data_IF_665018538946
#
_entry.id   IF_665018538946
#
_cell.length_a   1.000
_cell.length_b   1.000
_cell.length_c   1.000
_cell.angle_alpha   90.00
_cell.angle_beta   90.00
_cell.angle_gamma   90.00
#
_symmetry.space_group_name_H-M   'P 1'
#
loop_
_entity.id
_entity.type
_entity.pdbx_description
1 polymer ?
2 non-polymer ?
3 non-polymer ?
4 non-polymer ?
5 non-polymer ?
6 water ?
#
# COMPACT_ATOMS: atom_id res chain seq x y z
N UNK A 1 16.42 0.66 -8.51
CA UNK A 1 16.45 1.08 -7.07
C UNK A 1 16.37 -0.08 -6.08
N UNK A 2 16.06 0.21 -4.80
CA UNK A 2 16.16 -0.77 -3.70
C UNK A 2 15.07 -1.83 -3.77
N UNK A 3 15.43 -3.07 -3.43
CA UNK A 3 14.47 -4.17 -3.27
C UNK A 3 14.77 -4.90 -1.94
N UNK A 4 13.76 -5.58 -1.41
CA UNK A 4 13.93 -6.42 -0.21
C UNK A 4 14.76 -7.64 -0.64
N UNK A 5 15.76 -8.00 0.16
CA UNK A 5 16.68 -9.09 -0.19
C UNK A 5 16.46 -10.30 0.72
N UNK A 6 15.19 -10.55 1.01
CA UNK A 6 14.76 -11.64 1.88
C UNK A 6 13.31 -11.95 1.47
N UNK A 7 12.83 -13.15 1.78
CA UNK A 7 11.50 -13.57 1.35
C UNK A 7 10.37 -13.38 2.38
N UNK A 8 10.70 -13.45 3.68
CA UNK A 8 9.71 -13.22 4.74
C UNK A 8 9.73 -11.75 5.15
N UNK A 9 8.62 -11.07 4.84
CA UNK A 9 8.43 -9.65 5.13
C UNK A 9 7.30 -9.49 6.14
N UNK A 10 7.51 -8.60 7.11
CA UNK A 10 6.53 -8.32 8.13
C UNK A 10 5.91 -6.95 7.93
N UNK A 11 4.66 -6.83 8.36
CA UNK A 11 4.02 -5.54 8.44
C UNK A 11 3.32 -5.37 9.76
N UNK A 12 3.16 -4.11 10.14
CA UNK A 12 2.54 -3.79 11.41
C UNK A 12 1.60 -2.64 11.10
N UNK A 13 0.41 -2.70 11.69
CA UNK A 13 -0.54 -1.61 11.54
C UNK A 13 -0.38 -0.76 12.79
N UNK A 14 0.28 0.38 12.61
CA UNK A 14 0.53 1.37 13.68
C UNK A 14 -0.72 1.90 14.40
N UNK A 15 -1.75 2.23 13.63
CA UNK A 15 -3.00 2.79 14.15
C UNK A 15 -4.08 2.60 13.10
N UNK A 16 -5.34 2.77 13.49
CA UNK A 16 -6.51 2.46 12.65
C UNK A 16 -7.36 3.68 12.34
N UNK A 17 -7.65 3.88 11.05
CA UNK A 17 -8.62 4.89 10.65
C UNK A 17 -9.97 4.70 11.38
N UNK A 18 -10.52 5.80 11.95
CA UNK A 18 -11.89 5.74 12.50
C UNK A 18 -12.96 5.59 11.44
N UNK A 19 -12.59 5.70 10.15
CA UNK A 19 -13.53 5.65 9.03
C UNK A 19 -14.06 4.23 8.80
N UNK A 20 -13.36 3.23 9.32
CA UNK A 20 -13.70 1.82 9.02
C UNK A 20 -13.78 0.95 10.26
N UNK A 21 -14.47 -0.19 10.15
CA UNK A 21 -14.42 -1.24 11.18
C UNK A 21 -12.97 -1.76 11.22
N UNK A 22 -12.48 -2.05 12.42
CA UNK A 22 -11.11 -2.55 12.60
C UNK A 22 -10.82 -3.79 11.77
N UNK A 23 -11.77 -4.73 11.74
CA UNK A 23 -11.58 -6.03 11.06
C UNK A 23 -11.49 -5.82 9.55
N UNK A 24 -12.16 -4.78 9.07
CA UNK A 24 -12.15 -4.43 7.65
C UNK A 24 -10.81 -3.80 7.22
N UNK A 25 -10.25 -2.94 8.08
CA UNK A 25 -8.88 -2.43 7.89
C UNK A 25 -7.90 -3.61 7.77
N UNK A 26 -7.96 -4.51 8.76
CA UNK A 26 -7.08 -5.68 8.76
C UNK A 26 -7.21 -6.47 7.45
N UNK A 27 -8.44 -6.74 7.01
CA UNK A 27 -8.68 -7.58 5.82
C UNK A 27 -8.26 -6.88 4.53
N UNK A 28 -8.56 -5.57 4.44
CA UNK A 28 -8.16 -4.78 3.26
C UNK A 28 -6.64 -4.79 3.08
N UNK A 29 -5.91 -4.62 4.18
CA UNK A 29 -4.42 -4.64 4.11
C UNK A 29 -3.87 -6.05 3.77
N UNK A 30 -4.39 -7.06 4.45
CA UNK A 30 -4.02 -8.45 4.17
C UNK A 30 -4.20 -8.79 2.68
N UNK A 31 -5.39 -8.52 2.15
CA UNK A 31 -5.75 -8.74 0.74
C UNK A 31 -4.80 -8.02 -0.22
N UNK A 32 -4.45 -6.77 0.11
CA UNK A 32 -3.51 -5.98 -0.71
C UNK A 32 -2.10 -6.59 -0.78
N UNK A 33 -1.57 -7.06 0.36
CA UNK A 33 -0.32 -7.80 0.35
C UNK A 33 -0.45 -9.07 -0.50
N UNK A 34 -1.58 -9.77 -0.38
CA UNK A 34 -1.77 -11.03 -1.11
C UNK A 34 -1.66 -10.80 -2.62
N UNK A 35 -2.10 -9.63 -3.10
CA UNK A 35 -2.01 -9.31 -4.54
C UNK A 35 -0.55 -9.45 -5.02
N UNK A 36 0.37 -8.98 -4.19
CA UNK A 36 1.77 -9.02 -4.52
C UNK A 36 2.48 -10.35 -4.26
N UNK A 37 2.13 -11.03 -3.17
CA UNK A 37 2.67 -12.35 -2.90
C UNK A 37 2.15 -13.40 -3.92
N UNK A 38 1.02 -13.12 -4.58
CA UNK A 38 0.46 -13.99 -5.64
C UNK A 38 1.41 -14.09 -6.83
N UNK A 39 2.29 -13.10 -6.98
CA UNK A 39 3.07 -12.95 -8.21
C UNK A 39 4.56 -12.77 -7.93
N UNK A 40 4.95 -13.05 -6.68
CA UNK A 40 6.36 -13.00 -6.29
C UNK A 40 6.62 -14.14 -5.30
N UNK A 41 7.89 -14.35 -4.92
CA UNK A 41 8.22 -15.36 -3.88
C UNK A 41 7.99 -14.84 -2.46
N UNK A 42 7.50 -13.60 -2.34
CA UNK A 42 7.36 -12.94 -1.04
C UNK A 42 6.24 -13.55 -0.19
N UNK A 43 6.44 -13.54 1.13
CA UNK A 43 5.44 -13.94 2.12
C UNK A 43 5.32 -12.79 3.11
N UNK A 44 4.10 -12.37 3.44
CA UNK A 44 3.88 -11.23 4.33
C UNK A 44 3.13 -11.71 5.56
N UNK A 45 3.58 -11.25 6.73
CA UNK A 45 2.92 -11.54 8.01
C UNK A 45 2.70 -10.27 8.84
N UNK A 46 1.52 -10.19 9.44
CA UNK A 46 1.16 -9.10 10.33
C UNK A 46 1.76 -9.43 11.71
N UNK A 47 2.53 -8.50 12.27
CA UNK A 47 3.00 -8.64 13.64
C UNK A 47 2.35 -7.52 14.47
N UNK A 48 2.17 -7.74 15.77
CA UNK A 48 1.39 -6.82 16.59
C UNK A 48 2.24 -5.90 17.44
N UNK A 49 3.54 -6.11 17.39
CA UNK A 49 4.47 -5.48 18.32
C UNK A 49 5.89 -5.49 17.74
N UNK A 50 6.71 -4.53 18.14
CA UNK A 50 8.11 -4.52 17.73
C UNK A 50 8.30 -3.89 16.35
N UNK A 51 9.46 -4.14 15.74
CA UNK A 51 9.81 -3.50 14.46
C UNK A 51 9.41 -4.32 13.21
N UNK A 52 8.51 -3.78 12.39
CA UNK A 52 8.14 -4.45 11.14
C UNK A 52 9.00 -3.91 10.02
N UNK A 53 9.07 -4.65 8.92
CA UNK A 53 9.61 -4.11 7.67
C UNK A 53 8.72 -2.98 7.15
N UNK A 54 7.42 -3.19 7.16
CA UNK A 54 6.52 -2.20 6.60
C UNK A 54 5.56 -1.76 7.69
N UNK A 55 5.67 -0.51 8.11
CA UNK A 55 4.72 0.07 9.06
C UNK A 55 3.61 0.80 8.32
N UNK A 56 2.36 0.44 8.63
CA UNK A 56 1.18 1.03 8.01
C UNK A 56 0.66 2.06 9.00
N UNK A 57 0.53 3.29 8.55
CA UNK A 57 0.19 4.45 9.40
C UNK A 57 -0.97 5.21 8.75
N UNK A 58 -1.97 5.60 9.54
CA UNK A 58 -2.91 6.64 9.11
C UNK A 58 -2.56 7.95 9.81
N UNK A 59 -2.54 9.05 9.07
CA UNK A 59 -2.10 10.34 9.63
C UNK A 59 -2.55 11.44 8.70
N UNK A 60 -2.60 12.67 9.21
CA UNK A 60 -3.08 13.82 8.39
C UNK A 60 -2.06 14.95 8.48
N UNK A 61 -2.05 15.83 7.49
CA UNK A 61 -1.09 16.95 7.44
C UNK A 61 0.37 16.59 7.65
N UNK A 62 1.07 17.42 8.42
CA UNK A 62 2.45 17.16 8.80
C UNK A 62 2.48 16.02 9.80
N UNK A 63 3.19 14.95 9.47
CA UNK A 63 3.15 13.78 10.32
C UNK A 63 4.53 13.15 10.49
N UNK A 64 5.57 13.98 10.43
CA UNK A 64 6.86 13.54 10.89
C UNK A 64 7.84 13.04 9.85
N UNK A 65 7.47 13.12 8.59
CA UNK A 65 8.40 12.82 7.52
C UNK A 65 8.48 14.07 6.65
N UNK A 66 8.93 13.94 5.42
CA UNK A 66 9.00 15.12 4.56
C UNK A 66 7.89 15.19 3.53
N UNK A 67 6.83 14.43 3.77
CA UNK A 67 5.77 14.30 2.81
C UNK A 67 4.43 14.67 3.46
N UNK A 68 4.31 15.94 3.85
CA UNK A 68 3.06 16.46 4.41
C UNK A 68 1.85 16.12 3.54
N UNK A 69 0.78 15.68 4.20
CA UNK A 69 -0.47 15.47 3.50
C UNK A 69 -1.20 16.82 3.32
N UNK A 70 -2.23 16.80 2.50
CA UNK A 70 -2.79 18.01 1.90
C UNK A 70 -4.30 18.12 2.09
N UNK A 71 -4.86 17.52 3.14
CA UNK A 71 -6.33 17.47 3.31
C UNK A 71 -7.04 16.53 2.34
N UNK A 72 -8.36 16.56 2.36
CA UNK A 72 -9.15 15.64 1.54
C UNK A 72 -8.84 15.82 0.04
N UNK A 73 -8.65 14.70 -0.64
CA UNK A 73 -8.35 14.72 -2.07
C UNK A 73 -6.86 14.87 -2.30
N UNK A 74 -6.47 15.21 -3.52
CA UNK A 74 -5.05 15.33 -3.85
C UNK A 74 -4.29 14.05 -3.56
N UNK A 75 -3.19 14.16 -2.82
CA UNK A 75 -2.40 12.98 -2.45
C UNK A 75 -3.23 12.15 -1.48
N UNK A 76 -3.46 10.87 -1.78
CA UNK A 76 -4.27 9.98 -0.93
C UNK A 76 -3.45 9.21 0.09
N UNK A 77 -2.19 8.95 -0.27
CA UNK A 77 -1.28 8.08 0.45
C UNK A 77 0.12 8.22 -0.13
N UNK A 78 1.13 7.77 0.60
CA UNK A 78 2.48 7.66 0.02
C UNK A 78 3.25 6.59 0.79
N UNK A 79 4.32 6.04 0.21
CA UNK A 79 5.09 4.96 0.87
C UNK A 79 6.57 5.06 0.49
N UNK A 80 7.42 4.44 1.29
CA UNK A 80 8.85 4.54 1.10
C UNK A 80 9.35 3.24 0.48
N UNK A 81 10.25 3.34 -0.50
CA UNK A 81 10.86 2.15 -1.13
C UNK A 81 11.59 1.30 -0.11
N UNK A 82 11.91 0.06 -0.48
CA UNK A 82 12.59 -0.81 0.50
C UNK A 82 13.85 -0.17 1.14
N UNK A 83 14.08 -0.50 2.40
CA UNK A 83 15.19 0.02 3.16
C UNK A 83 14.91 -0.12 4.64
N UNK A 84 15.89 0.26 5.45
CA UNK A 84 15.77 0.18 6.90
C UNK A 84 14.98 1.39 7.40
N UNK A 85 14.59 1.36 8.66
CA UNK A 85 13.83 2.44 9.29
C UNK A 85 12.51 2.69 8.60
N UNK A 86 12.30 3.91 8.12
CA UNK A 86 11.06 4.23 7.43
C UNK A 86 10.92 3.55 6.05
N UNK A 87 12.02 3.06 5.49
CA UNK A 87 11.96 2.29 4.26
C UNK A 87 10.83 1.28 4.35
N UNK A 88 10.11 1.11 3.25
CA UNK A 88 8.93 0.25 3.23
C UNK A 88 7.64 0.83 3.82
N UNK A 89 7.68 1.90 4.61
CA UNK A 89 6.46 2.31 5.35
C UNK A 89 5.41 2.92 4.42
N UNK A 90 4.14 2.69 4.73
CA UNK A 90 3.04 3.16 3.93
C UNK A 90 2.11 4.02 4.80
N UNK A 91 1.87 5.23 4.33
CA UNK A 91 1.16 6.23 5.11
C UNK A 91 -0.10 6.61 4.33
N UNK A 92 -1.25 6.53 4.99
CA UNK A 92 -2.55 6.83 4.39
C UNK A 92 -3.11 8.11 4.98
N UNK A 93 -3.50 9.01 4.10
CA UNK A 93 -4.02 10.32 4.50
C UNK A 93 -5.34 10.19 5.28
N UNK A 94 -5.31 10.49 6.57
CA UNK A 94 -6.58 10.45 7.36
C UNK A 94 -7.66 11.41 6.88
N UNK A 95 -7.27 12.45 6.13
CA UNK A 95 -8.26 13.37 5.60
C UNK A 95 -9.06 12.81 4.42
N UNK A 96 -8.69 11.63 3.90
CA UNK A 96 -9.60 10.88 3.01
C UNK A 96 -10.65 10.13 3.84
N UNK A 97 -11.72 9.68 3.20
CA UNK A 97 -12.67 8.79 3.87
C UNK A 97 -12.47 7.38 3.35
N UNK A 98 -11.85 6.55 4.20
CA UNK A 98 -11.46 5.19 3.79
C UNK A 98 -12.64 4.24 3.84
N UNK A 99 -12.79 3.40 2.80
CA UNK A 99 -13.88 2.40 2.79
C UNK A 99 -13.52 1.00 2.19
N UNK A 100 -14.48 0.09 2.38
CA UNK A 100 -14.46 -1.24 1.79
C UNK A 100 -15.08 -1.33 0.40
N UNK A 101 -15.56 -0.21 -0.12
CA UNK A 101 -16.42 -0.23 -1.29
C UNK A 101 -16.02 0.89 -2.28
N UNK A 102 -16.95 1.28 -3.17
CA UNK A 102 -16.67 2.33 -4.17
C UNK A 102 -16.88 3.74 -3.63
N UNK A 103 -17.46 3.84 -2.44
CA UNK A 103 -17.66 5.14 -1.77
C UNK A 103 -16.32 5.58 -1.21
N UNK A 104 -16.16 6.88 -1.02
CA UNK A 104 -14.92 7.44 -0.49
C UNK A 104 -13.70 7.04 -1.30
N UNK A 105 -12.63 6.66 -0.59
CA UNK A 105 -11.44 6.09 -1.23
C UNK A 105 -11.27 4.66 -0.73
N UNK A 106 -11.24 3.72 -1.67
CA UNK A 106 -11.13 2.31 -1.32
C UNK A 106 -9.73 1.99 -0.74
N UNK A 107 -9.71 1.50 0.50
CA UNK A 107 -8.46 1.24 1.21
C UNK A 107 -7.66 0.12 0.54
N UNK A 108 -8.31 -0.98 0.24
CA UNK A 108 -7.64 -2.08 -0.47
C UNK A 108 -6.90 -1.60 -1.73
N UNK A 109 -7.60 -0.90 -2.62
CA UNK A 109 -7.02 -0.51 -3.92
C UNK A 109 -5.81 0.38 -3.73
N UNK A 110 -5.95 1.33 -2.80
CA UNK A 110 -4.87 2.27 -2.47
C UNK A 110 -3.68 1.53 -1.86
N UNK A 111 -3.99 0.61 -0.96
CA UNK A 111 -2.96 -0.21 -0.35
C UNK A 111 -2.19 -1.08 -1.39
N UNK A 112 -2.87 -1.61 -2.41
CA UNK A 112 -2.17 -2.34 -3.48
C UNK A 112 -1.10 -1.43 -4.14
N UNK A 113 -1.53 -0.24 -4.55
CA UNK A 113 -0.62 0.81 -5.06
C UNK A 113 0.53 1.16 -4.09
N UNK A 114 0.21 1.48 -2.84
CA UNK A 114 1.24 1.92 -1.88
C UNK A 114 2.21 0.78 -1.61
N UNK A 115 1.68 -0.42 -1.42
CA UNK A 115 2.56 -1.61 -1.22
C UNK A 115 3.47 -1.87 -2.42
N UNK A 116 2.96 -1.60 -3.62
CA UNK A 116 3.83 -1.60 -4.80
C UNK A 116 5.05 -0.72 -4.63
N UNK A 117 4.84 0.52 -4.15
CA UNK A 117 5.96 1.38 -3.81
C UNK A 117 6.83 0.77 -2.69
N UNK A 118 6.21 0.24 -1.63
CA UNK A 118 6.95 -0.36 -0.51
C UNK A 118 7.88 -1.51 -0.94
N UNK A 119 7.57 -2.13 -2.08
CA UNK A 119 8.36 -3.22 -2.63
C UNK A 119 9.41 -2.75 -3.67
N UNK A 120 9.36 -1.47 -4.04
CA UNK A 120 10.31 -0.92 -5.02
C UNK A 120 9.79 -0.44 -6.37
N UNK A 121 8.47 -0.49 -6.60
CA UNK A 121 7.89 -0.07 -7.87
C UNK A 121 7.65 1.43 -7.89
N UNK A 122 7.92 2.04 -9.05
CA UNK A 122 7.57 3.43 -9.28
C UNK A 122 6.25 3.48 -10.04
N UNK A 123 5.82 4.68 -10.41
CA UNK A 123 4.57 4.82 -11.15
C UNK A 123 4.62 4.26 -12.56
N UNK A 124 3.46 3.81 -13.03
CA UNK A 124 3.30 3.41 -14.42
C UNK A 124 2.63 4.53 -15.22
N UNK A 125 3.02 4.64 -16.49
CA UNK A 125 2.35 5.55 -17.41
C UNK A 125 1.08 4.94 -18.02
N UNK A 126 0.86 3.64 -17.76
CA UNK A 126 -0.28 2.88 -18.29
C UNK A 126 -1.50 3.06 -17.37
N UNK A 127 -2.57 3.71 -17.87
CA UNK A 127 -3.79 3.95 -17.06
C UNK A 127 -4.49 2.70 -16.54
N UNK A 128 -4.17 1.55 -17.13
CA UNK A 128 -4.71 0.26 -16.71
C UNK A 128 -4.02 -0.32 -15.48
N UNK A 129 -2.81 0.18 -15.21
CA UNK A 129 -1.97 -0.33 -14.14
C UNK A 129 -2.39 0.20 -12.77
N UNK A 130 -2.27 -0.66 -11.77
CA UNK A 130 -2.52 -0.22 -10.39
C UNK A 130 -1.50 0.86 -9.97
N UNK A 131 -0.29 0.82 -10.53
CA UNK A 131 0.76 1.80 -10.24
C UNK A 131 0.66 3.11 -11.05
N UNK A 132 -0.38 3.24 -11.87
CA UNK A 132 -0.72 4.54 -12.49
C UNK A 132 -1.03 5.54 -11.38
N UNK A 133 -0.50 6.77 -11.50
CA UNK A 133 -0.62 7.70 -10.37
C UNK A 133 -2.04 8.12 -9.99
N UNK A 134 -3.01 8.03 -10.90
CA UNK A 134 -4.36 8.53 -10.61
C UNK A 134 -5.27 7.46 -9.99
N UNK A 135 -5.90 7.79 -8.87
CA UNK A 135 -6.88 6.88 -8.28
C UNK A 135 -8.15 6.80 -9.15
N UNK A 136 -8.54 5.59 -9.54
CA UNK A 136 -9.83 5.34 -10.17
C UNK A 136 -10.43 4.05 -9.61
N UNK A 137 -11.64 4.10 -9.05
CA UNK A 137 -12.26 2.88 -8.51
C UNK A 137 -12.46 1.81 -9.58
N UNK A 138 -12.05 0.58 -9.27
CA UNK A 138 -12.46 -0.60 -10.04
C UNK A 138 -12.98 -1.64 -9.04
N UNK A 139 -13.88 -2.49 -9.50
CA UNK A 139 -14.48 -3.51 -8.65
C UNK A 139 -13.40 -4.34 -7.91
N UNK A 140 -13.39 -4.22 -6.58
CA UNK A 140 -12.36 -4.84 -5.75
C UNK A 140 -12.47 -6.38 -5.70
N UNK A 141 -13.69 -6.89 -5.90
CA UNK A 141 -13.95 -8.33 -5.82
C UNK A 141 -13.45 -9.10 -7.01
N UNK A 142 -13.22 -8.40 -8.13
CA UNK A 142 -12.63 -9.04 -9.31
C UNK A 142 -11.32 -8.37 -9.71
N UNK A 143 -10.75 -7.56 -8.82
CA UNK A 143 -9.51 -6.86 -9.14
C UNK A 143 -8.39 -7.76 -9.65
N UNK A 144 -7.70 -7.33 -10.71
CA UNK A 144 -6.46 -8.00 -11.16
C UNK A 144 -5.36 -7.00 -11.54
N UNK A 145 -4.10 -7.36 -11.28
CA UNK A 145 -2.96 -6.52 -11.69
C UNK A 145 -2.94 -6.42 -13.21
N UNK A 146 -2.56 -5.26 -13.76
CA UNK A 146 -2.35 -5.19 -15.20
C UNK A 146 -1.10 -6.03 -15.54
N UNK A 147 -0.95 -6.36 -16.82
CA UNK A 147 0.27 -6.99 -17.36
C UNK A 147 1.46 -6.09 -17.03
N UNK A 148 1.22 -4.77 -17.06
CA UNK A 148 2.28 -3.81 -16.79
C UNK A 148 2.77 -3.94 -15.34
N UNK A 149 1.84 -4.07 -14.39
CA UNK A 149 2.21 -4.25 -12.97
C UNK A 149 2.98 -5.54 -12.78
N UNK A 150 2.49 -6.61 -13.40
CA UNK A 150 3.18 -7.90 -13.31
C UNK A 150 4.61 -7.88 -13.86
N UNK A 151 4.82 -7.33 -15.05
CA UNK A 151 6.21 -7.28 -15.55
C UNK A 151 7.10 -6.39 -14.66
N UNK A 152 6.55 -5.27 -14.17
CA UNK A 152 7.30 -4.44 -13.24
C UNK A 152 7.75 -5.18 -11.98
N UNK A 153 6.80 -5.82 -11.29
CA UNK A 153 7.15 -6.47 -10.01
C UNK A 153 8.05 -7.67 -10.26
N UNK A 154 7.81 -8.34 -11.38
CA UNK A 154 8.60 -9.52 -11.76
C UNK A 154 9.99 -9.17 -12.27
N UNK A 155 10.18 -7.92 -12.69
CA UNK A 155 11.54 -7.41 -12.94
C UNK A 155 12.37 -7.21 -11.66
N UNK A 156 11.69 -7.09 -10.51
CA UNK A 156 12.35 -6.90 -9.22
C UNK A 156 12.48 -8.20 -8.38
N UNK A 157 11.50 -9.09 -8.52
CA UNK A 157 11.44 -10.31 -7.72
C UNK A 157 11.11 -11.54 -8.57
N UNK A 158 11.61 -12.70 -8.15
CA UNK A 158 11.16 -14.00 -8.65
C UNK A 158 11.58 -14.41 -10.05
X LIG B 1 2.09 6.35 -5.95
X LIG C 1 4.23 10.13 5.41
X LIG D 1 10.21 0.25 7.79
X LIG E 1 -10.63 9.70 7.57
X LIG F 1 -5.09 14.10 0.69
X LIG G 1 3.02 10.06 -3.47
X LIG G 1 2.53 8.78 -4.11
X LIG G 1 2.96 8.39 -5.18
X LIG G 1 1.60 8.09 -3.45
X LIG G 1 1.16 6.91 -4.03
X LIG H 1 -2.79 6.66 -4.33
X LIG H 1 -1.01 9.06 -6.18
X LIG H 1 -4.16 3.54 -5.62
X LIG H 1 -2.25 8.99 -5.36
X LIG H 1 -3.25 5.36 -4.42
X LIG H 1 -3.32 9.80 -6.02
X LIG H 1 -3.71 4.83 -5.62
X LIG H 1 -2.05 9.55 -4.00
X LIG H 1 -3.68 5.61 -6.78
X LIG H 1 -2.78 7.47 -5.47
X LIG H 1 -4.80 2.99 -6.78
X LIG H 1 -3.23 6.94 -6.69
#
# INVERSE_FOLDING_TARGET
GPVWRKHYITYRINNYTPDMNREDVDYAIRKAFQVWSNVTPLKFSKINTGMADILVVFARGAHGDDHAFDGKGGILAHAFGPGSGIGGDAHFDEDEFWTTHSGGTNLFLTAVHEIGHSLGLGHSSDPKAVMFPTYKYVDINTFRLSADDIRGIQSLYG
ZN ZN
ZN ZN
CA CA
CA CA
CA CA
HAE C1 C2 O2 N O
M4S C1 N1 O1 S1 C2 O2 C3 O3 C4 C5 C6 C7
#
